data_IF_045144077528
#
_entry.id   IF_045144077528
#
_cell.length_a   1.000
_cell.length_b   1.000
_cell.length_c   1.000
_cell.angle_alpha   90.00
_cell.angle_beta   90.00
_cell.angle_gamma   90.00
#
_symmetry.space_group_name_H-M   'P 1'
#
loop_
_entity.id
_entity.type
_entity.pdbx_description
1 polymer ?
#
# COMPACT_ATOMS: atom_id res chain seq x y z
N UNK A 1 -37.83 17.76 74.13
CA UNK A 1 -36.71 16.88 73.43
C UNK A 1 -37.45 15.87 72.61
N UNK A 2 -37.05 16.17 71.21
CA UNK A 2 -37.19 15.09 70.09
C UNK A 2 -36.32 14.69 69.91
N UNK A 3 -36.33 13.15 70.28
CA UNK A 3 -35.45 12.19 70.04
C UNK A 3 -35.11 11.34 68.45
N UNK A 4 -34.38 12.28 67.32
CA UNK A 4 -33.98 11.61 66.54
C UNK A 4 -33.28 10.28 66.13
N UNK A 5 -34.53 9.36 66.05
CA UNK A 5 -33.39 8.42 65.98
C UNK A 5 -32.61 7.84 64.24
N UNK A 6 -31.52 7.95 64.86
CA UNK A 6 -30.70 7.87 63.72
C UNK A 6 -30.76 6.35 63.21
N UNK A 7 -31.33 5.85 61.91
CA UNK A 7 -31.65 4.50 61.67
C UNK A 7 -29.81 4.54 60.42
N UNK A 8 -29.04 3.75 61.17
CA UNK A 8 -28.08 3.42 60.63
C UNK A 8 -28.56 1.94 59.64
N UNK A 9 -28.64 2.29 58.39
CA UNK A 9 -29.07 0.97 57.29
C UNK A 9 -27.61 0.23 57.69
N UNK A 10 -27.88 -0.53 58.10
CA UNK A 10 -27.21 -1.90 57.95
C UNK A 10 -26.51 -2.05 56.67
N UNK A 11 -25.56 -1.73 55.80
CA UNK A 11 -25.06 -1.78 54.31
C UNK A 11 -24.85 -3.06 54.43
N UNK A 12 -25.89 -4.24 54.06
CA UNK A 12 -25.58 -5.61 53.72
C UNK A 12 -24.95 -5.70 52.39
N UNK A 13 -23.57 -6.38 52.47
CA UNK A 13 -22.58 -6.26 51.36
C UNK A 13 -23.67 -7.34 50.41
N UNK A 14 -24.66 -7.32 49.93
CA UNK A 14 -24.92 -8.31 48.82
C UNK A 14 -24.02 -8.38 47.58
N UNK A 15 -24.22 -9.82 47.15
CA UNK A 15 -23.27 -10.43 46.52
C UNK A 15 -24.18 -10.72 45.33
N UNK A 16 -23.44 -10.26 44.35
CA UNK A 16 -23.73 -10.52 42.74
C UNK A 16 -23.57 -11.68 42.56
N UNK A 17 -24.28 -12.79 41.67
CA UNK A 17 -23.77 -13.52 41.29
C UNK A 17 -23.40 -14.04 39.80
N UNK A 18 -22.77 -14.02 39.13
CA UNK A 18 -22.36 -14.36 37.87
C UNK A 18 -22.09 -15.69 37.23
N UNK A 19 -22.90 -16.34 35.94
CA UNK A 19 -22.33 -17.62 35.29
C UNK A 19 -22.07 -16.86 33.83
N UNK A 20 -21.51 -17.77 32.96
CA UNK A 20 -21.46 -17.79 31.47
C UNK A 20 -22.81 -17.77 31.17
N UNK A 21 -23.81 -18.81 31.17
CA UNK A 21 -25.39 -18.82 30.73
C UNK A 21 -26.11 -17.88 31.60
N UNK A 22 -25.56 -16.98 32.74
CA UNK A 22 -26.72 -16.30 33.47
C UNK A 22 -27.13 -15.44 32.52
N UNK A 23 -28.38 -14.72 32.73
CA UNK A 23 -29.46 -13.51 32.13
C UNK A 23 -29.35 -12.21 32.51
N UNK A 24 -29.70 -11.42 31.63
CA UNK A 24 -29.70 -9.65 32.39
C UNK A 24 -30.60 -9.43 33.49
N UNK A 25 -31.70 -9.98 33.24
CA UNK A 25 -33.19 -10.63 33.49
C UNK A 25 -33.44 -10.87 35.42
N UNK A 26 -31.92 -11.53 35.62
CA UNK A 26 -31.80 -12.50 36.52
C UNK A 26 -31.39 -11.74 38.07
N UNK A 27 -31.92 -12.19 38.85
CA UNK A 27 -31.66 -11.17 40.51
C UNK A 27 -30.39 -11.51 40.86
N UNK A 28 -29.21 -11.91 40.25
CA UNK A 28 -28.00 -11.73 40.69
C UNK A 28 -27.74 -13.01 41.83
N UNK A 29 -28.87 -13.77 42.24
CA UNK A 29 -28.59 -14.69 43.36
C UNK A 29 -28.02 -15.94 42.95
N UNK A 30 -27.60 -16.82 44.27
CA UNK A 30 -27.05 -18.22 43.77
C UNK A 30 -27.86 -18.90 42.56
N UNK A 31 -29.21 -18.80 42.72
CA UNK A 31 -30.17 -19.46 42.27
C UNK A 31 -30.92 -19.41 41.10
N UNK A 32 -30.17 -17.49 40.27
CA UNK A 32 -30.75 -17.13 39.10
C UNK A 32 -29.25 -15.89 38.63
N UNK A 33 -28.32 -16.55 38.84
CA UNK A 33 -27.24 -15.44 38.12
C UNK A 33 -27.61 -14.90 37.03
N UNK A 34 -26.61 -13.56 37.41
CA UNK A 34 -26.44 -12.74 35.93
C UNK A 34 -25.74 -13.46 35.12
N UNK A 35 -25.75 -12.47 33.62
CA UNK A 35 -24.78 -12.29 32.93
C UNK A 35 -23.66 -10.98 33.25
N UNK A 36 -22.63 -11.46 32.58
CA UNK A 36 -21.43 -10.63 33.75
C UNK A 36 -21.81 -9.05 33.16
N UNK A 37 -22.38 -8.66 31.97
CA UNK A 37 -22.42 -7.21 31.95
C UNK A 37 -23.70 -6.20 32.67
N UNK A 38 -24.55 -7.14 32.58
CA UNK A 38 -25.17 -6.57 33.71
C UNK A 38 -25.01 -6.81 34.92
N UNK A 39 -24.22 -7.62 35.24
CA UNK A 39 -24.16 -7.61 36.81
C UNK A 39 -23.17 -6.51 37.38
N UNK A 40 -21.82 -6.13 36.23
CA UNK A 40 -21.54 -5.00 36.21
C UNK A 40 -22.16 -3.58 36.75
N UNK A 41 -23.08 -3.43 35.12
CA UNK A 41 -24.07 -2.45 35.40
C UNK A 41 -25.06 -1.86 36.26
N UNK A 42 -25.63 -3.69 37.12
CA UNK A 42 -26.39 -2.82 38.15
C UNK A 42 -26.20 -2.91 39.19
N UNK A 43 -24.11 -3.14 39.48
CA UNK A 43 -23.43 -3.33 40.78
C UNK A 43 -23.70 -1.69 41.30
N UNK A 44 -23.79 -1.58 42.69
CA UNK A 44 -23.68 -0.78 43.66
C UNK A 44 -22.19 -0.90 44.22
N UNK A 45 -22.03 0.77 45.21
CA UNK A 45 -20.70 1.13 45.95
C UNK A 45 -20.55 -0.10 46.74
N UNK A 46 -19.42 -0.51 46.96
CA UNK A 46 -18.99 -1.29 47.71
C UNK A 46 -19.51 -3.02 48.23
N UNK A 47 -20.48 -3.21 46.93
CA UNK A 47 -21.10 -4.52 46.41
C UNK A 47 -19.72 -5.76 46.63
N UNK A 48 -20.12 -7.16 46.28
CA UNK A 48 -19.30 -7.93 45.73
C UNK A 48 -19.58 -8.60 44.17
N UNK A 49 -18.84 -8.79 43.77
CA UNK A 49 -19.85 -9.41 42.71
C UNK A 49 -18.71 -10.93 42.47
N UNK A 50 -19.11 -11.89 42.42
CA UNK A 50 -18.66 -13.41 42.30
C UNK A 50 -18.94 -13.73 40.99
N UNK A 51 -17.83 -14.48 40.02
CA UNK A 51 -18.14 -14.65 38.81
C UNK A 51 -17.88 -16.06 39.07
N UNK A 52 -18.28 -17.20 38.47
CA UNK A 52 -17.76 -18.20 38.32
C UNK A 52 -17.05 -18.88 37.20
N UNK A 53 -15.68 -19.81 37.20
CA UNK A 53 -15.26 -20.18 36.54
C UNK A 53 -15.67 -20.28 34.95
N UNK A 54 -14.98 -19.85 34.20
CA UNK A 54 -15.77 -19.81 32.57
C UNK A 54 -14.64 -19.03 31.79
N UNK A 55 -15.13 -18.94 30.49
CA UNK A 55 -14.90 -17.59 29.53
C UNK A 55 -16.05 -17.04 28.96
N UNK A 56 -15.93 -15.83 29.58
CA UNK A 56 -16.68 -14.37 29.38
C UNK A 56 -16.62 -13.65 27.93
N UNK A 57 -16.50 -13.91 26.82
CA UNK A 57 -16.57 -13.34 25.55
C UNK A 57 -17.42 -12.19 25.59
N UNK A 58 -17.13 -10.64 25.55
CA UNK A 58 -17.69 -9.67 25.47
C UNK A 58 -17.34 -8.34 24.06
N UNK A 59 -18.02 -8.39 23.35
CA UNK A 59 -17.95 -7.81 22.37
C UNK A 59 -17.86 -6.03 22.83
N UNK A 60 -18.21 -5.69 23.93
CA UNK A 60 -17.95 -3.94 24.62
C UNK A 60 -16.56 -4.10 25.54
N UNK A 61 -16.12 -2.96 25.76
CA UNK A 61 -15.05 -2.93 27.29
C UNK A 61 -16.35 -3.51 28.62
N UNK A 62 -16.00 -4.36 29.26
CA UNK A 62 -16.90 -4.16 30.88
C UNK A 62 -16.14 -3.16 31.87
N UNK A 63 -17.16 -2.60 31.92
CA UNK A 63 -16.87 -0.96 32.59
C UNK A 63 -16.66 -1.57 34.11
N UNK A 64 -16.79 -0.83 35.24
CA UNK A 64 -16.39 -0.53 36.62
C UNK A 64 -16.76 0.50 37.07
N UNK A 65 -18.48 0.08 37.32
CA UNK A 65 -19.31 1.48 37.47
C UNK A 65 -19.31 1.69 38.52
N UNK A 66 -19.10 1.16 39.62
CA UNK A 66 -19.36 1.52 41.18
C UNK A 66 -17.84 1.60 41.87
N UNK A 67 -17.85 2.64 42.89
CA UNK A 67 -16.60 2.45 43.76
C UNK A 67 -16.81 1.65 44.80
N UNK A 68 -15.83 1.06 45.56
CA UNK A 68 -15.60 0.20 46.57
C UNK A 68 -16.04 -1.76 46.20
N UNK A 69 -16.12 -1.66 44.87
CA UNK A 69 -16.71 -2.51 44.36
C UNK A 69 -15.45 -3.67 44.10
N UNK A 70 -16.06 -5.55 44.56
CA UNK A 70 -14.54 -6.33 45.47
C UNK A 70 -15.08 -7.23 43.87
N UNK A 71 -14.76 -7.30 42.93
CA UNK A 71 -15.00 -8.34 42.08
C UNK A 71 -14.09 -9.72 41.99
N UNK A 72 -14.61 -10.67 42.21
CA UNK A 72 -13.74 -11.98 42.39
C UNK A 72 -14.54 -13.12 41.52
N UNK A 73 -12.93 -13.21 40.88
CA UNK A 73 -13.27 -15.21 39.84
C UNK A 73 -13.20 -16.32 40.76
N UNK A 74 -13.13 -17.25 39.79
CA UNK A 74 -12.48 -18.59 40.53
C UNK A 74 -13.41 -19.33 41.01
N UNK A 75 -15.43 -19.01 40.87
CA UNK A 75 -16.29 -19.66 41.78
C UNK A 75 -16.52 -21.13 40.75
N UNK A 76 -17.01 -22.25 41.35
CA UNK A 76 -17.31 -23.32 41.12
C UNK A 76 -19.08 -23.43 41.65
N UNK A 77 -19.64 -22.81 40.20
CA UNK A 77 -21.15 -22.68 40.82
C UNK A 77 -21.69 -23.94 40.77
N UNK A 78 -21.43 -25.33 40.38
CA UNK A 78 -21.96 -26.55 40.42
C UNK A 78 -22.16 -26.69 41.58
N UNK A 79 -20.59 -26.45 42.29
CA UNK A 79 -20.04 -27.16 43.73
C UNK A 79 -20.38 -25.74 45.00
N UNK A 80 -21.44 -25.31 45.13
CA UNK A 80 -21.71 -24.49 46.58
C UNK A 80 -21.09 -23.16 46.62
N UNK A 81 -20.64 -22.99 44.93
CA UNK A 81 -19.78 -21.44 44.83
C UNK A 81 -18.58 -21.71 45.47
N UNK A 82 -17.98 -22.80 46.04
CA UNK A 82 -17.02 -23.17 46.67
C UNK A 82 -15.56 -22.23 45.55
N UNK A 83 -14.84 -22.04 46.45
CA UNK A 83 -13.38 -21.22 45.39
C UNK A 83 -12.43 -22.25 44.47
N UNK A 84 -12.39 -22.57 43.00
CA UNK A 84 -11.10 -23.29 42.71
C UNK A 84 -9.64 -22.38 43.22
N UNK A 85 -8.70 -23.44 43.06
CA UNK A 85 -7.29 -23.18 43.31
C UNK A 85 -6.59 -22.83 41.76
N UNK A 86 -7.48 -23.21 40.92
CA UNK A 86 -7.17 -23.47 39.06
C UNK A 86 -6.85 -21.81 38.69
N UNK A 87 -5.57 -21.52 38.16
CA UNK A 87 -5.41 -20.20 37.65
C UNK A 87 -5.93 -19.98 36.54
N UNK A 88 -6.49 -18.87 36.23
CA UNK A 88 -7.50 -19.12 34.67
C UNK A 88 -8.53 -19.52 34.65
N UNK A 89 -9.39 -20.16 35.70
CA UNK A 89 -10.42 -20.99 35.70
C UNK A 89 -11.82 -19.57 35.43
N UNK A 90 -11.46 -18.37 35.48
CA UNK A 90 -12.23 -16.97 35.07
C UNK A 90 -11.61 -16.56 34.37
N UNK A 91 -11.86 -16.66 32.67
CA UNK A 91 -11.73 -15.59 32.01
C UNK A 91 -12.47 -14.45 31.44
N UNK A 92 -12.06 -13.31 31.45
CA UNK A 92 -12.97 -12.25 30.75
C UNK A 92 -12.10 -11.50 29.35
N UNK A 93 -12.85 -12.08 28.17
CA UNK A 93 -12.15 -12.33 26.80
C UNK A 93 -12.57 -11.32 25.93
N UNK A 94 -12.18 -9.71 25.65
CA UNK A 94 -12.61 -8.76 24.81
C UNK A 94 -12.39 -9.56 23.39
N UNK A 95 -13.60 -9.57 22.60
CA UNK A 95 -13.66 -10.03 21.04
C UNK A 95 -13.21 -8.96 20.11
N UNK A 96 -12.63 -9.17 19.30
CA UNK A 96 -12.52 -8.21 17.69
C UNK A 96 -13.77 -7.36 17.38
N UNK A 97 -14.74 -7.98 17.59
CA UNK A 97 -16.16 -7.52 17.67
C UNK A 97 -16.15 -5.96 18.04
N UNK A 98 -16.97 -5.31 16.57
CA UNK A 98 -17.20 -3.87 17.73
C UNK A 98 -15.97 -2.71 18.30
N UNK A 99 -15.06 -2.36 17.98
CA UNK A 99 -13.99 -1.77 18.57
C UNK A 99 -14.39 -0.50 18.69
N UNK A 100 -13.55 0.45 19.81
CA UNK A 100 -13.94 1.50 19.86
C UNK A 100 -12.80 2.38 18.99
N UNK A 101 -13.44 3.46 18.89
CA UNK A 101 -12.74 4.61 18.37
C UNK A 101 -13.28 4.84 16.69
N UNK A 102 -12.82 5.51 16.01
CA UNK A 102 -12.86 5.78 14.92
C UNK A 102 -11.69 5.15 14.18
N UNK A 103 -11.84 5.53 12.48
CA UNK A 103 -11.19 4.21 11.79
C UNK A 103 -9.91 5.14 11.85
N UNK A 104 -8.74 4.18 11.99
CA UNK A 104 -7.29 4.14 12.36
C UNK A 104 -7.18 4.60 13.55
N UNK A 105 -7.98 4.37 14.68
CA UNK A 105 -7.76 4.99 15.96
C UNK A 105 -8.69 3.86 16.90
N UNK A 106 -8.73 3.37 15.85
CA UNK A 106 -9.62 2.02 17.27
C UNK A 106 -8.63 1.11 17.85
N UNK A 107 -9.27 0.78 18.94
CA UNK A 107 -8.94 -0.10 19.86
C UNK A 107 -10.01 -1.34 20.37
N UNK A 108 -9.61 -2.34 21.17
CA UNK A 108 -10.06 -3.16 21.99
C UNK A 108 -9.43 -2.98 23.43
N UNK A 109 -10.40 -2.77 24.59
CA UNK A 109 -10.44 -2.54 26.04
C UNK A 109 -11.34 -3.69 26.20
N UNK A 110 -10.78 -4.56 27.20
CA UNK A 110 -11.50 -6.07 27.91
C UNK A 110 -11.83 -5.13 28.65
N UNK A 111 -11.54 -4.16 30.41
CA UNK A 111 -12.01 -3.60 31.20
C UNK A 111 -11.35 -2.56 31.52
N UNK A 112 -12.18 -1.28 31.75
CA UNK A 112 -12.35 -0.47 31.76
C UNK A 112 -12.85 0.50 33.36
N UNK A 113 -12.16 1.17 33.79
CA UNK A 113 -13.04 2.10 35.14
C UNK A 113 -12.46 3.57 34.54
N UNK A 114 -13.32 4.34 34.79
CA UNK A 114 -13.08 6.23 35.01
C UNK A 114 -13.67 6.57 36.17
N UNK A 115 -12.61 7.66 36.33
CA UNK A 115 -12.79 8.27 37.86
C UNK A 115 -13.21 7.51 39.44
N UNK A 116 -12.64 5.74 39.58
CA UNK A 116 -13.53 5.22 40.39
C UNK A 116 -12.48 4.53 41.14
N UNK A 117 -12.72 4.71 42.37
CA UNK A 117 -12.23 4.23 44.05
C UNK A 117 -12.49 3.21 44.49
N UNK A 118 -11.14 2.47 45.17
CA UNK A 118 -10.93 1.44 46.14
C UNK A 118 -11.92 0.21 45.61
N UNK A 119 -11.98 0.02 44.36
CA UNK A 119 -12.52 -1.49 43.83
C UNK A 119 -11.18 -2.40 44.10
N UNK A 120 -11.21 -3.68 43.74
CA UNK A 120 -10.34 -4.86 43.76
C UNK A 120 -11.13 -5.54 42.77
N UNK A 121 -9.81 -6.76 41.96
CA UNK A 121 -10.03 -7.83 41.67
C UNK A 121 -9.47 -8.65 41.81
N UNK A 122 -9.68 -10.09 41.58
CA UNK A 122 -8.81 -11.14 42.26
C UNK A 122 -9.22 -11.87 41.31
N UNK A 123 -8.14 -12.99 41.14
CA UNK A 123 -8.24 -14.38 40.72
C UNK A 123 -8.75 -14.37 39.15
N UNK A 124 -8.62 -13.39 38.44
CA UNK A 124 -9.45 -13.23 36.94
C UNK A 124 -8.26 -12.85 35.79
N UNK A 125 -8.56 -13.78 34.42
CA UNK A 125 -7.54 -13.67 33.37
C UNK A 125 -8.34 -12.72 32.88
N UNK A 126 -7.56 -11.94 32.29
CA UNK A 126 -8.41 -10.62 31.61
C UNK A 126 -7.29 -10.67 30.20
N UNK A 127 -8.08 -10.88 29.23
CA UNK A 127 -7.54 -10.99 27.71
C UNK A 127 -7.68 -10.23 26.53
N UNK A 128 -7.41 -10.04 25.47
CA UNK A 128 -8.37 -9.62 24.32
C UNK A 128 -8.22 -9.80 22.70
N UNK A 129 -8.50 -10.25 22.07
CA UNK A 129 -8.29 -10.37 20.73
C UNK A 129 -6.93 -9.86 19.82
N UNK A 130 -6.55 -10.35 19.14
CA UNK A 130 -5.63 -9.32 18.86
C UNK A 130 -5.98 -7.97 17.64
N UNK A 131 -5.64 -6.93 17.49
CA UNK A 131 -6.36 -6.31 16.58
C UNK A 131 -6.14 -6.32 15.17
N UNK A 132 -7.43 -6.18 14.53
CA UNK A 132 -7.59 -6.75 13.48
C UNK A 132 -7.80 -4.81 12.14
N UNK A 133 -7.64 -3.66 12.60
CA UNK A 133 -8.02 -3.23 11.50
C UNK A 133 -6.37 -2.52 11.55
N UNK A 134 -6.20 -1.75 10.54
CA UNK A 134 -4.81 -0.84 10.07
C UNK A 134 -4.54 -0.32 11.90
N UNK A 135 -3.95 -0.14 12.51
CA UNK A 135 -3.55 1.16 13.75
C UNK A 135 -4.47 0.71 14.92
N UNK A 136 -4.99 -0.64 14.78
CA UNK A 136 -6.02 -0.97 15.88
C UNK A 136 -5.12 -1.34 17.32
N UNK A 137 -5.23 -0.76 18.27
CA UNK A 137 -4.52 -0.93 19.65
C UNK A 137 -5.31 -2.29 20.66
N UNK A 138 -4.96 -2.70 21.30
CA UNK A 138 -5.50 -3.55 22.16
C UNK A 138 -4.76 -3.19 23.73
N UNK A 139 -5.85 -3.18 24.70
CA UNK A 139 -5.73 -2.91 26.54
C UNK A 139 -6.20 -4.47 26.94
N UNK A 140 -5.70 -4.45 27.99
CA UNK A 140 -6.95 -5.51 28.21
C UNK A 140 -7.37 -4.94 29.72
N UNK A 141 -6.65 -3.85 30.35
CA UNK A 141 -7.17 -2.57 31.50
C UNK A 141 -7.31 -1.90 30.89
N UNK A 142 -8.01 -0.69 30.92
CA UNK A 142 -7.54 0.96 31.01
C UNK A 142 -8.69 1.43 32.34
N UNK A 143 -7.59 2.59 32.76
CA UNK A 143 -7.81 3.19 34.36
C UNK A 143 -7.41 4.68 33.70
N UNK A 144 -8.51 5.41 34.15
CA UNK A 144 -8.42 6.78 34.33
C UNK A 144 -8.68 7.18 35.00
N UNK A 145 -8.24 8.46 35.88
CA UNK A 145 -8.81 8.66 37.08
C UNK A 145 -9.01 8.22 38.68
N UNK A 146 -8.45 6.82 38.42
CA UNK A 146 -8.65 5.77 39.31
C UNK A 146 -7.60 5.92 40.18
N UNK A 147 -8.29 5.87 42.12
CA UNK A 147 -7.22 5.15 42.81
C UNK A 147 -8.02 4.40 43.65
N UNK A 148 -6.99 3.85 44.90
CA UNK A 148 -7.16 2.91 45.94
C UNK A 148 -7.57 1.70 45.26
N UNK A 149 -7.00 1.12 44.06
CA UNK A 149 -7.71 0.09 43.44
C UNK A 149 -6.41 -1.15 43.37
N UNK A 150 -6.80 -2.34 43.18
CA UNK A 150 -5.87 -3.93 43.62
C UNK A 150 -6.55 -4.96 42.50
N UNK A 151 -5.30 -5.32 41.78
CA UNK A 151 -5.24 -6.43 41.02
C UNK A 151 -4.59 -7.57 41.59
N UNK A 152 -4.98 -8.87 42.30
CA UNK A 152 -5.02 -9.70 43.08
C UNK A 152 -5.03 -10.74 42.60
N UNK A 153 -3.79 -12.00 41.96
CA UNK A 153 -3.94 -13.22 41.88
C UNK A 153 -4.10 -12.93 40.33
N UNK A 154 -4.32 -12.02 39.54
CA UNK A 154 -4.65 -11.56 38.14
C UNK A 154 -3.62 -12.02 36.99
N UNK A 155 -4.19 -12.47 36.15
CA UNK A 155 -3.37 -12.08 34.28
C UNK A 155 -3.87 -11.81 33.49
N UNK A 156 -3.23 -10.51 32.95
CA UNK A 156 -3.37 -9.05 32.09
C UNK A 156 -2.55 -9.74 30.72
N UNK A 157 -3.87 -10.68 29.84
CA UNK A 157 -2.97 -10.65 28.49
C UNK A 157 -2.91 -10.00 27.09
N UNK A 158 -2.81 -9.19 26.89
CA UNK A 158 -3.91 -8.30 25.92
C UNK A 158 -3.32 -8.97 24.44
N UNK A 159 -3.93 -9.14 23.85
CA UNK A 159 -3.40 -9.71 22.36
C UNK A 159 -2.52 -8.32 21.57
N UNK A 160 -1.98 -8.84 20.64
CA UNK A 160 -1.03 -7.67 19.74
C UNK A 160 -2.30 -6.98 19.07
N UNK A 161 -1.44 -5.54 18.73
CA UNK A 161 -1.80 -4.18 18.07
C UNK A 161 -1.43 -4.63 16.84
N UNK A 162 -2.49 -3.97 15.60
CA UNK A 162 -2.26 -4.40 14.37
C UNK A 162 -1.58 -3.49 13.62
N UNK A 163 -0.73 -4.03 12.63
CA UNK A 163 0.28 -2.99 12.08
C UNK A 163 -0.82 -2.07 11.53
N UNK A 164 0.62 -0.39 11.59
CA UNK A 164 -0.12 0.47 11.09
C UNK A 164 -0.58 0.31 9.29
N UNK A 165 -1.11 1.85 8.87
CA UNK A 165 -1.58 1.43 6.87
C UNK A 165 -0.36 0.88 6.47
N UNK A 166 -0.50 0.63 5.36
CA UNK A 166 0.72 0.67 4.49
C UNK A 166 0.37 1.83 3.25
N UNK A 167 1.53 2.35 2.93
CA UNK A 167 1.36 3.49 2.27
C UNK A 167 0.65 2.78 0.86
N UNK A 168 0.18 3.63 -0.26
CA UNK A 168 0.03 3.70 -1.55
C UNK A 168 0.98 2.92 -2.53
N UNK A 169 0.76 1.97 -3.34
CA UNK A 169 2.01 1.63 -4.62
C UNK A 169 1.94 2.62 -5.20
N UNK A 170 3.02 2.98 -6.09
CA UNK A 170 3.34 3.96 -7.10
C UNK A 170 2.66 3.37 -7.95
N UNK A 171 2.22 4.37 -9.20
CA UNK A 171 1.62 3.97 -10.42
C UNK A 171 2.83 3.05 -11.40
N UNK A 172 2.44 2.41 -12.06
CA UNK A 172 3.26 1.94 -13.33
C UNK A 172 3.42 2.93 -14.42
N UNK A 173 4.81 3.15 -14.73
CA UNK A 173 4.73 3.96 -16.09
C UNK A 173 4.30 3.59 -17.38
N UNK A 174 3.98 4.16 -18.04
CA UNK A 174 3.19 3.99 -19.13
C UNK A 174 3.85 3.63 -20.19
N UNK A 175 3.61 2.87 -21.20
CA UNK A 175 4.42 2.70 -22.32
C UNK A 175 4.85 3.58 -23.17
N UNK A 176 5.80 3.71 -23.91
CA UNK A 176 6.08 5.24 -25.37
C UNK A 176 5.36 5.00 -26.56
N UNK A 177 5.02 5.60 -27.15
CA UNK A 177 4.22 5.50 -28.34
C UNK A 177 5.16 5.29 -29.21
N UNK A 178 5.02 4.36 -30.66
CA UNK A 178 6.03 4.17 -31.28
C UNK A 178 6.21 5.27 -32.47
N UNK A 179 7.53 5.48 -32.25
CA UNK A 179 7.89 6.37 -33.68
C UNK A 179 7.20 6.41 -34.86
N UNK A 180 7.28 7.60 -35.65
CA UNK A 180 6.62 7.89 -36.94
C UNK A 180 7.83 6.77 -37.89
N UNK A 181 6.87 6.92 -39.43
CA UNK A 181 7.70 6.30 -40.46
C UNK A 181 8.85 7.66 -41.22
N UNK A 182 9.76 6.62 -41.74
CA UNK A 182 10.54 7.41 -42.31
C UNK A 182 9.94 7.86 -43.73
N UNK A 183 10.26 8.86 -44.34
CA UNK A 183 9.93 9.57 -45.18
C UNK A 183 10.61 8.65 -46.42
N UNK A 184 9.77 8.86 -47.64
CA UNK A 184 10.06 7.74 -49.01
C UNK A 184 10.67 9.40 -49.72
N UNK A 185 11.89 8.36 -50.24
CA UNK A 185 12.64 8.94 -50.90
C UNK A 185 12.12 9.26 -52.46
N UNK A 186 12.05 10.52 -52.89
CA UNK A 186 11.79 11.04 -54.07
C UNK A 186 12.82 10.46 -55.55
N UNK A 187 11.73 10.23 -56.23
CA UNK A 187 13.01 9.81 -57.65
C UNK A 187 12.59 11.15 -58.56
N UNK A 188 13.47 12.30 -58.85
CA UNK A 188 13.39 13.01 -59.64
C UNK A 188 14.06 12.08 -60.97
N UNK A 189 12.78 12.64 -62.42
CA UNK A 189 12.55 11.92 -63.21
C UNK A 189 13.79 12.32 -64.16
N UNK A 190 14.54 11.17 -64.84
CA UNK A 190 15.65 11.56 -65.87
C UNK A 190 16.83 12.51 -65.69
N UNK A 191 17.08 13.00 -64.16
CA UNK A 191 18.38 13.60 -64.17
C UNK A 191 19.23 12.94 -63.02
N UNK A 192 20.20 12.39 -63.20
CA UNK A 192 21.36 12.39 -61.53
C UNK A 192 21.64 13.85 -61.16
N UNK A 193 20.27 14.73 -61.31
CA UNK A 193 21.09 16.29 -60.04
C UNK A 193 20.31 15.20 -58.54
N UNK A 194 21.27 15.55 -57.96
CA UNK A 194 21.53 15.00 -56.64
C UNK A 194 20.41 15.24 -56.12
N UNK A 195 19.21 14.28 -55.66
CA UNK A 195 17.91 14.12 -55.18
C UNK A 195 18.39 14.23 -53.44
N UNK A 196 18.07 14.85 -53.19
CA UNK A 196 17.75 14.19 -51.32
C UNK A 196 17.21 13.25 -50.88
N UNK A 197 17.51 12.29 -50.43
CA UNK A 197 16.88 11.59 -49.70
C UNK A 197 15.82 11.86 -48.57
N UNK A 198 14.86 11.25 -48.33
CA UNK A 198 13.76 12.31 -46.93
C UNK A 198 14.35 11.56 -45.84
N UNK A 199 14.41 12.57 -45.07
CA UNK A 199 14.60 12.15 -43.81
C UNK A 199 14.11 11.32 -43.13
N UNK A 200 14.67 10.44 -42.46
CA UNK A 200 14.10 9.16 -41.32
C UNK A 200 13.36 9.85 -40.01
N UNK A 201 12.26 9.32 -40.18
CA UNK A 201 10.98 9.86 -39.29
C UNK A 201 11.21 9.74 -37.65
N UNK A 202 10.75 10.81 -36.84
CA UNK A 202 11.02 10.58 -35.49
C UNK A 202 11.19 9.60 -34.82
N UNK A 203 11.32 9.64 -33.96
CA UNK A 203 11.51 8.82 -33.26
C UNK A 203 10.25 9.00 -31.91
N UNK A 204 9.50 7.96 -31.29
CA UNK A 204 8.44 8.17 -30.46
C UNK A 204 8.58 8.71 -29.73
N UNK A 205 8.27 9.39 -28.58
CA UNK A 205 8.05 9.96 -27.49
C UNK A 205 7.76 8.76 -26.20
N UNK A 206 8.98 8.59 -25.92
CA UNK A 206 8.91 7.62 -24.22
C UNK A 206 7.97 7.71 -23.46
N UNK A 207 7.74 6.36 -22.63
CA UNK A 207 6.40 6.22 -21.90
C UNK A 207 6.55 6.69 -20.51
N UNK A 208 5.30 7.58 -20.52
CA UNK A 208 5.13 8.16 -19.05
C UNK A 208 5.38 7.79 -17.92
N UNK A 209 6.29 7.70 -16.90
CA UNK A 209 6.32 7.62 -15.42
C UNK A 209 6.30 8.44 -14.67
N UNK A 210 5.78 10.21 -15.48
CA UNK A 210 5.81 11.05 -15.24
C UNK A 210 5.97 12.15 -16.40
N UNK A 211 5.61 11.84 -17.38
CA UNK A 211 6.40 12.71 -18.68
C UNK A 211 7.20 12.37 -19.61
N UNK A 212 7.04 11.65 -20.58
CA UNK A 212 8.15 11.21 -21.50
C UNK A 212 8.78 12.00 -22.01
N UNK A 213 10.18 11.56 -22.62
CA UNK A 213 10.89 12.54 -23.16
C UNK A 213 11.04 12.77 -24.44
N UNK A 214 11.26 13.31 -25.19
CA UNK A 214 10.65 13.47 -26.40
C UNK A 214 12.01 12.44 -27.59
N UNK A 215 10.95 12.14 -28.70
CA UNK A 215 11.96 11.15 -29.09
C UNK A 215 13.12 11.93 -30.09
N UNK A 216 14.06 11.03 -30.56
CA UNK A 216 15.06 11.48 -31.68
C UNK A 216 14.40 12.33 -32.82
N UNK A 217 14.96 12.81 -33.47
CA UNK A 217 14.39 13.37 -34.99
C UNK A 217 14.94 12.56 -35.88
N UNK A 218 14.55 12.00 -37.27
CA UNK A 218 15.33 10.96 -38.08
C UNK A 218 16.86 12.10 -38.73
N UNK A 219 17.65 10.79 -39.13
CA UNK A 219 18.72 11.63 -40.15
C UNK A 219 18.32 12.50 -40.82
N UNK A 220 19.08 13.91 -41.24
CA UNK A 220 18.67 15.03 -42.34
C UNK A 220 19.05 14.11 -43.89
N UNK A 221 18.75 14.33 -44.16
CA UNK A 221 18.50 13.30 -46.36
C UNK A 221 19.54 15.01 -46.77
N UNK A 222 20.99 14.55 -46.51
CA UNK A 222 22.38 15.23 -47.25
C UNK A 222 22.91 14.49 -48.08
N UNK A 223 22.65 15.14 -49.09
CA UNK A 223 23.51 14.41 -50.57
C UNK A 223 25.26 13.69 -50.70
N UNK A 224 25.03 12.21 -50.72
CA UNK A 224 26.42 11.58 -50.24
C UNK A 224 26.34 11.18 -49.21
N UNK A 225 25.68 11.24 -47.80
CA UNK A 225 26.36 10.84 -46.76
C UNK A 225 25.26 9.75 -45.76
N UNK A 226 26.18 9.00 -45.22
CA UNK A 226 24.89 8.18 -44.16
C UNK A 226 24.81 9.23 -42.73
N UNK A 227 23.73 9.78 -42.92
CA UNK A 227 23.39 10.20 -41.95
C UNK A 227 22.45 9.15 -41.19
N UNK A 228 23.20 9.25 -40.12
CA UNK A 228 22.27 8.20 -38.93
C UNK A 228 20.98 9.08 -38.10
N UNK A 229 20.17 8.89 -37.57
CA UNK A 229 18.77 9.55 -36.81
C UNK A 229 19.66 9.96 -35.86
N UNK A 230 19.05 11.33 -35.21
CA UNK A 230 19.50 11.39 -33.71
C UNK A 230 19.05 10.24 -32.84
N UNK A 231 20.19 10.74 -31.71
CA UNK A 231 19.43 9.68 -30.50
C UNK A 231 18.37 10.48 -29.68
N UNK A 232 17.20 9.72 -29.27
CA UNK A 232 16.32 10.05 -28.21
C UNK A 232 16.94 10.94 -27.20
N UNK A 233 15.86 11.56 -26.94
CA UNK A 233 16.66 12.42 -25.50
C UNK A 233 15.83 11.61 -24.19
N UNK A 234 17.26 11.86 -23.66
CA UNK A 234 17.39 11.16 -22.41
C UNK A 234 16.59 11.98 -21.17
N UNK A 235 15.73 11.01 -20.39
CA UNK A 235 14.80 11.53 -19.12
C UNK A 235 15.35 11.88 -18.28
N UNK A 236 15.00 12.57 -17.46
CA UNK A 236 15.79 12.98 -16.28
C UNK A 236 14.64 12.34 -14.99
N UNK A 237 15.03 12.27 -13.98
CA UNK A 237 14.07 11.28 -13.18
C UNK A 237 13.31 10.41 -13.17
N UNK A 238 11.77 10.29 -13.28
CA UNK A 238 11.01 8.49 -13.24
C UNK A 238 11.02 9.23 -15.01
N UNK A 239 11.06 9.76 -15.93
CA UNK A 239 10.26 10.35 -16.91
C UNK A 239 11.22 8.49 -18.02
N UNK A 240 10.19 8.15 -18.52
CA UNK A 240 10.79 7.62 -19.74
C UNK A 240 11.50 8.47 -20.91
N UNK A 241 12.94 7.42 -21.43
CA UNK A 241 13.31 7.88 -22.85
C UNK A 241 12.88 8.32 -23.83
N UNK A 242 13.17 9.07 -24.80
CA UNK A 242 12.04 9.53 -25.93
C UNK A 242 12.97 8.66 -27.27
N UNK A 243 12.75 7.64 -28.12
CA UNK A 243 12.65 6.99 -29.49
C UNK A 243 14.17 7.54 -30.18
N UNK A 244 14.51 6.35 -30.24
CA UNK A 244 15.48 7.14 -31.60
C UNK A 244 15.34 7.56 -32.82
N UNK A 245 15.65 8.22 -33.51
CA UNK A 245 15.14 8.56 -34.74
C UNK A 245 15.46 7.88 -35.79
N UNK A 246 14.93 7.41 -36.82
CA UNK A 246 15.47 6.53 -38.09
C UNK A 246 16.90 7.20 -38.89
N UNK A 247 17.23 6.24 -39.53
CA UNK A 247 18.33 6.71 -40.49
C UNK A 247 17.68 7.40 -41.98
N UNK A 248 18.41 8.43 -42.17
CA UNK A 248 18.08 8.84 -43.68
C UNK A 248 18.36 7.61 -44.74
N UNK A 249 17.32 7.77 -46.09
CA UNK A 249 17.30 6.76 -47.16
C UNK A 249 19.03 7.27 -47.85
N UNK A 250 18.98 6.15 -48.34
CA UNK A 250 20.11 5.94 -49.04
C UNK A 250 20.30 6.78 -50.43
N UNK A 251 21.49 7.47 -50.84
CA UNK A 251 21.21 8.58 -52.23
C UNK A 251 21.03 7.84 -53.63
N UNK A 252 20.32 8.09 -54.29
CA UNK A 252 20.15 8.21 -55.42
C UNK A 252 21.27 7.79 -56.86
N UNK A 253 22.23 8.72 -57.09
CA UNK A 253 23.64 8.10 -57.35
C UNK A 253 24.78 7.98 -57.17
N UNK A 254 25.02 7.69 -55.83
CA UNK A 254 26.07 7.09 -55.01
C UNK A 254 25.54 5.78 -54.84
N UNK A 255 27.05 4.76 -54.44
CA UNK A 255 27.16 3.81 -53.70
C UNK A 255 27.09 3.95 -52.14
N UNK A 256 27.02 5.14 -51.78
CA UNK A 256 26.39 5.14 -50.19
C UNK A 256 25.55 4.20 -49.73
N UNK A 257 25.75 3.92 -49.07
CA UNK A 257 24.47 2.69 -47.92
C UNK A 257 23.66 4.23 -47.24
N UNK A 258 22.14 3.60 -46.69
CA UNK A 258 21.63 4.15 -46.02
C UNK A 258 22.02 4.74 -44.59
N UNK A 259 21.66 5.58 -43.69
CA UNK A 259 21.89 5.92 -42.44
C UNK A 259 21.60 4.69 -41.65
N UNK A 260 22.17 4.14 -40.65
CA UNK A 260 21.03 3.51 -39.36
C UNK A 260 20.35 4.00 -38.13
N UNK A 261 19.83 3.81 -38.00
CA UNK A 261 19.23 4.38 -37.04
C UNK A 261 19.75 4.65 -35.48
N UNK A 262 19.14 5.72 -34.88
CA UNK A 262 19.95 5.75 -33.43
C UNK A 262 19.34 5.13 -32.80
N UNK A 263 20.12 5.14 -31.27
CA UNK A 263 20.23 4.85 -30.27
C UNK A 263 18.55 5.43 -29.47
N UNK A 264 17.87 4.97 -28.70
CA UNK A 264 16.96 5.58 -27.73
C UNK A 264 17.45 6.44 -27.13
N UNK A 265 16.70 7.66 -26.22
CA UNK A 265 17.07 7.98 -25.18
C UNK A 265 16.97 7.00 -23.80
N UNK A 266 18.02 7.14 -22.98
CA UNK A 266 17.96 6.56 -21.43
C UNK A 266 17.00 6.51 -20.34
N UNK A 267 15.78 6.47 -19.96
CA UNK A 267 15.54 6.34 -18.88
C UNK A 267 16.60 6.59 -17.29
N UNK A 268 15.76 7.19 -16.04
CA UNK A 268 16.89 7.04 -14.81
C UNK A 268 17.48 5.27 -14.25
N UNK A 269 16.03 4.23 -15.26
CA UNK A 269 16.20 3.17 -14.73
C UNK A 269 16.52 1.99 -15.91
N UNK A 270 16.90 1.91 -17.47
CA UNK A 270 16.87 1.52 -18.49
C UNK A 270 17.80 2.12 -19.14
N UNK A 271 18.70 1.64 -20.31
CA UNK A 271 19.16 2.01 -20.94
C UNK A 271 18.71 2.19 -22.33
N UNK A 272 18.14 3.09 -23.07
CA UNK A 272 18.29 3.29 -24.30
C UNK A 272 17.98 2.10 -25.23
N UNK A 273 17.10 1.32 -26.36
CA UNK A 273 16.56 0.98 -27.07
C UNK A 273 18.08 0.68 -28.10
N UNK A 274 18.59 -0.15 -28.90
CA UNK A 274 19.32 0.04 -30.01
C UNK A 274 18.89 0.37 -31.43
N UNK A 275 19.39 1.14 -31.78
CA UNK A 275 19.02 1.80 -32.91
C UNK A 275 19.57 0.16 -34.18
N UNK A 276 18.59 0.00 -35.57
CA UNK A 276 18.60 -0.88 -36.17
C UNK A 276 20.08 -0.48 -37.47
N UNK A 277 20.46 -1.28 -38.07
CA UNK A 277 21.38 -1.05 -39.10
C UNK A 277 20.76 -0.50 -39.87
N UNK A 278 21.62 0.02 -40.79
CA UNK A 278 21.09 0.73 -42.26
C UNK A 278 20.95 -0.41 -43.48
N UNK A 279 19.66 -0.05 -44.26
CA UNK A 279 20.00 -0.76 -45.44
C UNK A 279 20.45 -1.07 -46.03
N UNK A 280 21.14 -2.33 -46.17
CA UNK A 280 22.11 -2.09 -47.60
C UNK A 280 21.96 -1.80 -49.13
N UNK A 281 23.08 -1.30 -50.01
CA UNK A 281 22.81 -1.10 -50.97
C UNK A 281 22.30 -2.61 -51.93
N UNK A 282 21.13 -2.53 -52.81
CA UNK A 282 20.80 -3.77 -53.23
C UNK A 282 19.78 -3.62 -54.40
N UNK A 283 19.33 -4.74 -54.78
CA UNK A 283 18.12 -4.82 -56.05
C UNK A 283 16.96 -5.32 -55.41
N UNK A 284 15.52 -4.80 -55.21
CA UNK A 284 15.61 -3.54 -55.06
C UNK A 284 16.09 -3.00 -54.02
N UNK A 285 15.74 -1.70 -53.46
CA UNK A 285 16.34 -1.05 -52.14
C UNK A 285 15.61 -1.81 -50.88
N UNK A 286 16.79 -2.47 -50.48
CA UNK A 286 16.06 -3.33 -48.95
C UNK A 286 15.59 -2.13 -47.97
N UNK A 287 14.72 -2.36 -46.93
CA UNK A 287 14.21 -1.67 -46.11
C UNK A 287 15.44 -1.75 -44.96
N UNK A 288 15.02 -0.53 -44.41
CA UNK A 288 15.66 -0.66 -43.15
C UNK A 288 15.73 -1.62 -41.84
N UNK A 289 16.39 -1.95 -41.17
CA UNK A 289 15.86 -3.12 -40.22
C UNK A 289 15.00 -2.03 -39.27
N UNK A 290 14.09 -3.00 -38.16
CA UNK A 290 13.48 -1.97 -37.19
C UNK A 290 14.13 -2.36 -35.93
N UNK A 291 14.24 -0.73 -35.91
CA UNK A 291 14.92 -0.60 -34.05
C UNK A 291 14.25 -1.02 -32.88
N UNK A 292 15.04 -1.82 -32.01
CA UNK A 292 14.68 -2.77 -30.43
C UNK A 292 14.05 -2.22 -30.05
N UNK A 293 12.88 -2.23 -29.40
CA UNK A 293 11.88 -1.65 -28.49
C UNK A 293 12.85 -1.13 -27.03
N UNK A 294 12.34 -0.26 -26.13
CA UNK A 294 13.31 0.13 -25.44
C UNK A 294 12.83 -1.26 -24.15
N UNK A 295 13.04 -0.92 -23.12
CA UNK A 295 13.14 -1.59 -21.84
C UNK A 295 12.21 -1.32 -21.08
N UNK A 296 11.24 -2.19 -20.23
CA UNK A 296 10.27 -1.77 -19.54
C UNK A 296 10.50 -0.78 -18.40
N UNK A 297 9.49 -0.07 -17.82
CA UNK A 297 10.09 0.56 -17.06
C UNK A 297 9.81 -0.09 -15.24
N UNK A 298 10.63 0.45 -14.49
CA UNK A 298 10.68 -0.83 -12.89
C UNK A 298 9.64 -0.06 -12.17
N UNK A 299 9.50 -0.93 -11.73
CA UNK A 299 7.85 -0.03 -10.26
C UNK A 299 8.85 0.67 -9.06
N UNK A 300 8.20 1.23 -8.95
CA UNK A 300 8.66 2.36 -7.60
C UNK A 300 8.78 1.71 -6.43
N UNK A 301 9.24 2.37 -5.70
CA UNK A 301 10.12 1.81 -4.73
C UNK A 301 9.33 1.95 -3.38
N UNK A 302 8.76 1.38 -2.34
CA UNK A 302 8.13 1.34 -0.86
C UNK A 302 8.72 2.87 -0.65
N UNK A 303 6.71 3.12 -0.07
CA UNK A 303 7.16 4.15 0.89
C UNK A 303 7.56 3.97 2.14
N UNK A 304 8.38 5.41 2.03
CA UNK A 304 8.66 5.20 3.79
C UNK A 304 8.24 4.95 4.83
N UNK A 305 8.68 4.22 6.21
CA UNK A 305 7.73 4.21 7.31
C UNK A 305 6.83 5.24 7.87
N UNK A 306 5.79 4.55 8.05
CA UNK A 306 5.35 6.23 9.11
C UNK A 306 5.97 6.31 9.99
N UNK A 307 5.42 7.67 10.75
CA UNK A 307 6.16 8.13 12.27
C UNK A 307 5.72 6.96 13.09
N UNK A 308 6.40 7.03 14.00
CA UNK A 308 5.74 6.51 15.69
C UNK A 308 4.88 6.84 16.02
N UNK A 309 3.74 6.15 16.45
CA UNK A 309 2.89 6.52 17.23
C UNK A 309 2.51 7.53 18.41
N UNK A 310 1.53 8.20 19.04
CA UNK A 310 1.90 9.06 20.01
C UNK A 310 0.38 8.58 20.96
N UNK A 311 0.56 9.04 22.03
CA UNK A 311 -0.47 8.96 23.12
C UNK A 311 -1.33 9.99 23.00
N UNK A 312 -2.51 9.79 23.01
CA UNK A 312 -3.74 10.79 23.12
C UNK A 312 -4.51 10.54 24.11
N UNK A 313 -5.28 11.44 25.35
CA UNK A 313 -5.74 11.13 26.33
C UNK A 313 -6.28 9.97 26.88
N UNK A 314 -5.15 9.15 27.33
CA UNK A 314 -4.22 7.85 27.83
C UNK A 314 -4.70 6.89 26.74
N UNK A 315 -4.64 7.01 25.08
CA UNK A 315 -4.69 5.60 24.20
C UNK A 315 -3.33 6.31 23.15
N UNK A 316 -2.76 4.83 23.29
CA UNK A 316 -2.04 4.71 22.04
C UNK A 316 -2.59 4.78 20.89
N UNK A 317 -2.06 5.86 20.00
CA UNK A 317 -2.85 6.33 18.35
C UNK A 317 -1.52 5.68 17.53
N UNK A 318 -1.81 4.57 16.67
CA UNK A 318 -0.68 4.58 16.09
C UNK A 318 -0.44 5.34 14.93
N UNK A 319 0.91 6.23 14.91
CA UNK A 319 1.64 6.93 13.70
C UNK A 319 1.24 7.21 12.29
N UNK A 320 0.96 8.12 11.63
CA UNK A 320 0.47 8.40 10.13
C UNK A 320 1.30 7.17 9.59
N UNK A 321 -0.16 6.93 8.36
CA UNK A 321 -0.08 5.87 7.63
C UNK A 321 1.71 6.35 7.04
N UNK A 322 2.14 5.16 6.57
CA UNK A 322 3.20 4.67 5.71
C UNK A 322 3.17 6.08 4.50
N UNK A 323 4.44 6.41 4.43
CA UNK A 323 4.50 7.06 3.06
C UNK A 323 4.27 6.37 1.72
N UNK A 324 3.77 7.16 1.09
CA UNK A 324 3.26 6.55 -0.39
C UNK A 324 4.87 5.83 -1.20
N UNK A 325 4.55 4.94 -2.12
CA UNK A 325 5.28 4.42 -2.77
C UNK A 325 5.95 5.21 -3.84
N UNK A 326 6.66 5.45 -4.11
CA UNK A 326 7.12 6.66 -5.50
C UNK A 326 7.05 5.82 -6.88
N UNK A 327 6.20 6.48 -7.84
CA UNK A 327 5.80 5.88 -9.53
C UNK A 327 6.81 5.48 -9.81
N UNK A 328 6.62 4.13 -10.68
CA UNK A 328 7.39 3.05 -11.35
C UNK A 328 8.50 4.30 -12.01
N UNK A 329 9.43 4.03 -12.38
CA UNK A 329 10.03 4.52 -13.64
C UNK A 329 9.95 4.37 -14.87
N UNK A 330 9.39 5.22 -16.05
CA UNK A 330 8.82 5.17 -17.47
C UNK A 330 10.33 4.45 -18.01
N UNK A 331 9.89 3.40 -19.58
CA UNK A 331 10.86 2.34 -19.70
C UNK A 331 11.60 3.78 -20.86
N UNK A 332 12.84 3.02 -20.92
CA UNK A 332 13.56 3.47 -22.15
C UNK A 332 12.93 3.86 -23.22
N UNK A 333 13.63 4.69 -24.28
CA UNK A 333 13.35 4.76 -25.56
C UNK A 333 13.69 3.37 -26.54
N UNK A 334 13.01 3.11 -27.37
CA UNK A 334 13.51 2.03 -28.57
C UNK A 334 14.47 2.90 -29.74
N UNK A 335 14.88 1.92 -29.86
CA UNK A 335 15.86 2.74 -30.79
C UNK A 335 15.17 2.71 -32.36
N UNK A 336 15.74 3.55 -33.20
CA UNK A 336 15.04 4.14 -34.54
C UNK A 336 15.88 3.21 -35.75
N UNK A 337 14.56 2.90 -36.41
CA UNK A 337 15.14 1.99 -37.16
C UNK A 337 15.86 2.63 -38.49
N UNK A 338 16.29 1.71 -39.49
CA UNK A 338 17.46 2.15 -40.29
C UNK A 338 17.28 2.63 -41.51
N UNK A 339 17.61 3.48 -42.12
CA UNK A 339 17.66 4.00 -43.54
C UNK A 339 17.29 2.84 -44.37
N UNK A 340 16.27 2.85 -45.49
CA UNK A 340 16.07 2.21 -46.75
C UNK A 340 17.45 2.27 -47.35
N UNK A 341 17.76 0.52 -47.54
CA UNK A 341 18.81 0.92 -49.04
C UNK A 341 18.58 1.04 -50.46
N UNK A 342 19.29 1.70 -50.92
CA UNK A 342 18.69 2.18 -52.62
C UNK A 342 19.37 1.22 -53.39
N UNK A 343 18.74 0.70 -54.66
CA UNK A 343 19.42 0.29 -55.87
C UNK A 343 19.90 0.84 -56.72
N UNK A 344 21.11 0.30 -57.51
CA UNK A 344 22.14 1.01 -58.11
C UNK A 344 21.90 1.79 -59.14
N UNK A 345 21.70 3.13 -59.44
CA UNK A 345 20.87 3.28 -60.84
C UNK A 345 21.58 3.15 -62.40
N UNK A 346 20.97 2.06 -62.72
CA UNK A 346 21.48 2.34 -64.63
C UNK A 346 20.65 3.21 -65.55
N UNK A 347 20.93 4.15 -65.59
CA UNK A 347 20.51 5.23 -66.41
C UNK A 347 19.03 5.46 -66.41
N UNK A 348 18.27 4.77 -65.87
CA UNK A 348 16.82 4.92 -65.57
C UNK A 348 16.55 4.76 -64.11
N UNK A 349 15.76 5.74 -63.20
CA UNK A 349 15.21 5.80 -61.37
C UNK A 349 14.50 4.62 -61.53
N UNK A 350 14.40 3.57 -61.06
CA UNK A 350 13.43 2.23 -61.03
C UNK A 350 13.67 2.37 -59.28
N UNK A 351 12.77 2.77 -58.80
CA UNK A 351 12.28 2.30 -57.67
C UNK A 351 12.73 2.83 -56.04
N UNK A 352 11.69 3.63 -56.05
CA UNK A 352 12.74 4.90 -54.65
C UNK A 352 13.11 3.92 -53.52
N UNK A 353 13.81 4.59 -52.65
CA UNK A 353 14.22 4.12 -51.12
C UNK A 353 13.69 3.69 -50.14
N UNK A 354 13.53 2.16 -49.58
CA UNK A 354 12.80 1.64 -48.62
C UNK A 354 12.50 2.72 -47.45
N UNK A 355 11.70 2.77 -46.57
CA UNK A 355 11.37 3.49 -45.60
C UNK A 355 12.12 3.29 -44.06
N UNK A 356 12.91 4.43 -43.79
CA UNK A 356 13.38 3.86 -42.46
C UNK A 356 12.08 4.03 -41.14
N UNK A 357 11.69 3.11 -40.26
CA UNK A 357 10.86 3.33 -39.09
C UNK A 357 11.02 4.15 -38.19
N UNK A 358 10.80 4.95 -36.97
CA UNK A 358 11.79 5.16 -35.87
C UNK A 358 11.04 4.60 -35.03
N UNK A 359 12.15 4.39 -34.15
CA UNK A 359 11.58 3.43 -32.80
C UNK A 359 10.44 4.15 -32.11
N UNK A 360 9.94 3.25 -31.15
CA UNK A 360 9.42 3.52 -29.87
C UNK A 360 10.06 3.28 -28.72
N UNK A 361 8.86 4.24 -27.83
CA UNK A 361 9.50 4.25 -26.53
C UNK A 361 8.89 3.13 -25.89
N UNK A 362 9.77 2.48 -24.79
CA UNK A 362 9.35 1.43 -23.92
C UNK A 362 8.57 1.90 -22.72
#
# INVERSE_FOLDING_TARGET
LALSTVYSSAQTCQIIYVTADGASGNAGTVASPKDIVSAFADAQDNQVIRIAAGTYNLDAPLEIMANGLRIEGGFMATNDWTKTSLVGATTIHRTSNSPQGPAFMQRLVAVAAINKAGFSVHDITITTADGTSPGMSTYGVYLSGCSNYKFVRCQILPGNGANGQNGEIGLAGANGVAGANGGSGSCDGGDCTFGSGDAGGXGGNGGQGGGGAAGGTGGPAINNQNNPGTVGTSASGRNGGGGGGGGAGGDECSTSNAGAGAVGGASACANGGVGAGAGNQGNPGAPGGVGVGGTAGSSGDMGAAGPAGFEVSGFWIAGAQAGNGTDGCGGSGGGGGGGGGRQNCTLFCDNGPGNGAGGGGG
#
